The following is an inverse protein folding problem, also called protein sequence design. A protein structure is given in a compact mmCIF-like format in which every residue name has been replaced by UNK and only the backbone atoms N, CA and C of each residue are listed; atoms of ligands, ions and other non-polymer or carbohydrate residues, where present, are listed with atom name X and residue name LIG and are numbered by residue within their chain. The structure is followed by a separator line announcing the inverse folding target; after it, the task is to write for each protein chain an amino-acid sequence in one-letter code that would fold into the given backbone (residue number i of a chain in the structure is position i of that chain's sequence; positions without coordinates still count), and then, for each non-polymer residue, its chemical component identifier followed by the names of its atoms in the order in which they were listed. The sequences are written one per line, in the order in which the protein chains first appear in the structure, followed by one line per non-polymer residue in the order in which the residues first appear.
data_IF_601733362843
#
_entry.id   IF_601733362843
#
_cell.length_a   1.000
_cell.length_b   1.000
_cell.length_c   1.000
_cell.angle_alpha   90.00
_cell.angle_beta   90.00
_cell.angle_gamma   90.00
#
_symmetry.space_group_name_H-M   'P 1'
#
loop_
_entity.id
_entity.type
_entity.pdbx_description
1 polymer ?
#
# COMPACT_ATOMS: atom_id res chain seq x y z
N UNK A 1 -7.17 25.73 -2.01
CA UNK A 1 -6.42 24.84 -3.24
C UNK A 1 -5.54 25.45 -3.61
N UNK A 2 -4.19 25.12 -4.32
CA UNK A 2 -3.41 25.42 -4.75
C UNK A 2 -3.47 25.54 -6.03
N UNK A 3 -3.28 26.75 -7.32
CA UNK A 3 -3.68 26.65 -8.52
C UNK A 3 -2.92 25.29 -9.51
N UNK A 4 -1.44 24.67 -8.87
CA UNK A 4 -1.41 23.01 -9.57
C UNK A 4 -2.31 22.25 -9.17
N UNK A 5 -3.12 21.97 -8.06
CA UNK A 5 -3.71 21.13 -7.81
C UNK A 5 -5.23 20.96 -8.17
N UNK A 6 -5.62 22.18 -8.71
CA UNK A 6 -6.45 22.38 -9.97
C UNK A 6 -6.37 21.87 -11.58
N UNK A 7 -4.84 22.37 -11.65
CA UNK A 7 -4.44 22.12 -13.05
C UNK A 7 -4.50 20.48 -13.02
N UNK A 8 -3.60 19.89 -12.60
CA UNK A 8 -3.21 18.43 -12.29
C UNK A 8 -5.03 17.55 -12.25
N UNK A 9 -5.66 18.04 -11.22
CA UNK A 9 -7.43 17.61 -11.24
C UNK A 9 -7.52 17.22 -13.08
N UNK A 10 -7.19 18.73 -13.56
CA UNK A 10 -8.39 18.88 -14.92
C UNK A 10 -7.66 18.19 -15.90
N UNK A 11 -6.04 17.87 -15.84
CA UNK A 11 -5.69 16.97 -16.71
C UNK A 11 -5.58 15.70 -16.38
N UNK A 12 -5.65 15.49 -15.26
CA UNK A 12 -6.17 13.33 -15.24
C UNK A 12 -7.41 13.24 -15.25
N UNK A 13 -8.53 14.09 -15.19
CA UNK A 13 -9.84 14.35 -15.66
C UNK A 13 -9.98 14.12 -17.13
N UNK A 14 -9.49 14.77 -17.62
CA UNK A 14 -9.53 14.90 -19.04
C UNK A 14 -8.86 13.69 -20.24
N UNK A 15 -7.23 13.57 -19.15
CA UNK A 15 -7.14 12.01 -19.60
C UNK A 15 -8.22 10.83 -19.32
N UNK A 16 -8.87 11.00 -18.05
CA UNK A 16 -9.48 10.00 -17.99
C UNK A 16 -10.71 9.59 -19.06
N UNK A 17 -11.37 10.91 -19.30
CA UNK A 17 -12.41 10.89 -19.71
C UNK A 17 -12.41 10.97 -21.47
N UNK A 18 -10.78 10.97 -21.90
CA UNK A 18 -9.98 10.68 -23.19
C UNK A 18 -9.84 9.30 -23.29
N UNK A 19 -9.62 8.86 -22.50
CA UNK A 19 -9.35 7.09 -22.11
C UNK A 19 -10.98 6.41 -22.21
N UNK A 20 -11.94 6.60 -21.84
CA UNK A 20 -12.90 6.01 -21.60
C UNK A 20 -13.72 6.30 -23.30
N UNK A 21 -13.20 7.31 -23.32
CA UNK A 21 -13.97 7.74 -24.69
C UNK A 21 -12.96 6.64 -25.97
N UNK A 22 -11.46 6.63 -25.78
CA UNK A 22 -10.81 5.47 -26.78
C UNK A 22 -11.58 4.47 -26.67
N UNK A 23 -11.94 3.56 -25.42
CA UNK A 23 -11.96 2.15 -24.74
C UNK A 23 -13.22 2.44 -25.56
N UNK A 24 -14.61 3.17 -25.68
CA UNK A 24 -15.77 2.50 -25.69
C UNK A 24 -16.43 3.02 -24.24
N UNK A 25 -17.48 3.95 -24.29
CA UNK A 25 -18.26 4.16 -22.96
C UNK A 25 -19.14 3.14 -22.91
N UNK A 26 -19.53 2.50 -24.31
CA UNK A 26 -20.28 0.72 -24.07
C UNK A 26 -20.17 -0.26 -23.48
N UNK A 27 -18.36 -0.34 -23.98
CA UNK A 27 -17.85 -1.58 -23.66
C UNK A 27 -17.55 -1.38 -21.83
N UNK A 28 -17.16 -0.56 -21.88
CA UNK A 28 -16.96 0.08 -19.74
C UNK A 28 -17.74 -0.58 -18.87
N UNK A 29 -19.27 -0.08 -19.96
CA UNK A 29 -20.56 -0.03 -19.34
C UNK A 29 -21.30 -1.65 -19.28
N UNK A 30 -21.09 -2.41 -20.18
CA UNK A 30 -21.26 -3.57 -20.61
C UNK A 30 -19.90 -4.45 -19.61
N UNK A 31 -18.86 -3.87 -19.08
CA UNK A 31 -18.23 -5.13 -18.59
C UNK A 31 -18.59 -4.70 -16.71
N UNK A 32 -18.79 -3.36 -16.77
CA UNK A 32 -19.65 -3.50 -15.56
C UNK A 32 -20.41 -4.17 -15.21
N UNK A 33 -21.83 -4.14 -15.96
CA UNK A 33 -23.22 -4.62 -16.08
C UNK A 33 -22.68 -6.39 -15.95
N UNK A 34 -21.77 -6.70 -16.64
CA UNK A 34 -21.47 -8.15 -16.31
C UNK A 34 -20.99 -8.29 -15.15
N UNK A 35 -20.46 -7.22 -14.06
CA UNK A 35 -20.28 -7.92 -12.69
C UNK A 35 -20.75 -8.02 -11.80
N UNK A 36 -21.41 -6.72 -12.25
CA UNK A 36 -23.48 -6.37 -11.74
C UNK A 36 -22.30 -6.09 -9.35
N UNK A 37 -23.08 -6.66 -8.89
CA UNK A 37 -23.32 -6.03 -7.82
C UNK A 37 -22.07 -7.12 -7.11
N UNK A 38 -21.05 -7.82 -7.97
CA UNK A 38 -20.46 -8.69 -7.47
C UNK A 38 -19.18 -7.74 -7.25
N UNK A 39 -18.75 -6.24 -7.55
CA UNK A 39 -17.92 -5.22 -7.53
C UNK A 39 -18.44 -5.43 -6.09
N UNK A 40 -19.37 -4.81 -5.40
CA UNK A 40 -19.49 -4.60 -4.08
C UNK A 40 -18.63 -5.55 -3.11
N UNK A 41 -18.54 -6.48 -3.42
CA UNK A 41 -18.49 -7.91 -2.37
C UNK A 41 -16.40 -8.45 -2.61
N UNK A 42 -16.24 -7.42 -4.17
CA UNK A 42 -14.57 -7.40 -4.01
C UNK A 42 -14.01 -6.50 -3.12
N UNK A 43 -14.60 -4.89 -3.15
CA UNK A 43 -14.75 -3.96 -2.62
C UNK A 43 -15.10 -4.07 -0.85
N UNK A 44 -16.14 -4.72 -0.73
CA UNK A 44 -15.85 -4.70 0.66
C UNK A 44 -14.85 -5.88 1.15
N UNK A 45 -13.97 -6.95 0.08
CA UNK A 45 -13.27 -7.75 0.57
C UNK A 45 -12.17 -7.10 1.17
N UNK A 46 -11.66 -5.86 0.81
CA UNK A 46 -10.56 -4.97 1.07
C UNK A 46 -11.17 -4.71 2.63
N UNK A 47 -12.21 -4.38 3.33
CA UNK A 47 -11.70 -4.45 4.43
C UNK A 47 -11.20 -5.51 5.60
N UNK A 48 -11.08 -6.44 5.15
CA UNK A 48 -10.47 -7.40 5.69
C UNK A 48 -8.68 -7.11 5.84
N UNK A 49 -8.06 -6.98 5.04
CA UNK A 49 -6.48 -7.24 4.99
C UNK A 49 -6.90 -5.46 5.71
N UNK A 50 -7.65 -4.27 5.55
CA UNK A 50 -7.42 -3.32 6.34
C UNK A 50 -7.57 -3.37 7.99
N UNK A 51 -8.57 -3.99 8.27
CA UNK A 51 -8.72 -4.73 9.64
C UNK A 51 -7.86 -5.52 10.28
N UNK A 52 -6.92 -6.28 9.87
CA UNK A 52 -6.06 -6.90 9.80
C UNK A 52 -4.59 -6.20 9.98
N UNK A 53 -4.61 -5.51 9.01
CA UNK A 53 -3.14 -4.36 9.47
C UNK A 53 -3.64 -2.99 10.44
N UNK A 54 -5.00 -2.72 10.78
CA UNK A 54 -4.94 -1.93 11.32
C UNK A 54 -4.73 -2.63 13.17
N UNK A 55 -5.28 -3.64 13.15
CA UNK A 55 -4.83 -4.57 14.39
C UNK A 55 -3.40 -4.68 14.53
N UNK A 56 -2.47 -4.90 13.42
CA UNK A 56 -1.17 -5.14 13.79
C UNK A 56 -0.72 -3.51 14.12
N UNK A 57 -0.77 -2.44 13.63
CA UNK A 57 -0.85 -1.50 14.21
C UNK A 57 -1.25 -1.30 15.58
N UNK A 58 -2.14 -1.81 15.98
CA UNK A 58 -2.70 -1.83 17.56
C UNK A 58 -2.09 -2.33 18.73
N UNK A 59 -1.29 -3.66 18.13
CA UNK A 59 -0.55 -4.65 18.77
C UNK A 59 0.78 -3.94 18.99
N UNK A 60 1.14 -3.22 18.10
CA UNK A 60 2.47 -2.82 17.77
C UNK A 60 2.64 -1.48 19.14
N UNK A 61 1.65 -0.71 18.78
CA UNK A 61 1.54 0.31 19.69
C UNK A 61 1.21 0.13 21.51
N UNK A 62 0.57 -1.05 21.81
CA UNK A 62 -0.13 -1.66 23.00
C UNK A 62 1.31 -1.79 23.51
N UNK A 63 2.07 -2.37 22.76
CA UNK A 63 3.59 -3.09 23.37
C UNK A 63 4.43 -1.83 24.00
N UNK A 64 4.02 -0.95 23.71
CA UNK A 64 5.02 0.05 24.03
C UNK A 64 4.18 1.47 25.23
N UNK A 65 2.89 1.70 24.53
CA UNK A 65 2.10 2.45 25.38
C UNK A 65 0.38 1.71 25.63
N UNK A 66 0.10 2.03 26.65
CA UNK A 66 -1.81 2.07 27.45
C UNK A 66 -2.49 2.71 26.30
N UNK A 67 -2.28 2.79 25.12
CA UNK A 67 -3.37 3.63 24.49
C UNK A 67 -3.78 3.10 23.13
N UNK A 68 -4.21 2.35 22.72
CA UNK A 68 -4.51 1.87 21.66
C UNK A 68 -5.82 1.17 21.47
N UNK A 69 -7.01 1.95 21.52
CA UNK A 69 -8.34 1.87 20.26
C UNK A 69 -8.05 1.12 19.38
N UNK A 70 -8.33 0.03 18.83
CA UNK A 70 -8.26 -0.60 17.95
C UNK A 70 -9.08 0.25 16.37
N UNK A 71 -10.14 1.01 17.07
CA UNK A 71 -10.32 2.48 16.05
C UNK A 71 -9.98 3.17 15.99
N UNK A 72 -8.71 3.95 17.11
CA UNK A 72 -7.97 4.71 16.48
C UNK A 72 -7.15 3.94 15.40
N UNK A 73 -6.34 3.14 15.44
CA UNK A 73 -5.84 2.25 14.45
C UNK A 73 -5.87 1.80 13.32
N UNK A 74 -7.61 1.51 13.35
CA UNK A 74 -8.48 1.66 12.14
C UNK A 74 -8.41 2.53 11.18
N UNK A 75 -9.03 3.79 12.09
CA UNK A 75 -9.09 5.32 11.31
C UNK A 75 -7.46 5.68 10.82
N UNK A 76 -6.51 5.68 11.69
CA UNK A 76 -5.39 6.09 10.99
C UNK A 76 -5.10 5.13 9.51
N UNK A 77 -5.19 4.21 9.78
CA UNK A 77 -4.76 3.40 8.66
C UNK A 77 -5.64 3.63 7.33
N UNK A 78 -7.28 3.90 7.79
CA UNK A 78 -7.89 4.07 6.77
C UNK A 78 -7.90 5.57 5.88
N UNK A 79 -7.31 6.36 6.76
CA UNK A 79 -6.97 7.84 6.20
C UNK A 79 -5.70 7.61 5.57
N UNK A 80 -4.52 7.29 6.20
CA UNK A 80 -3.33 6.81 5.60
C UNK A 80 -3.19 6.13 4.06
N UNK A 81 -3.90 5.43 3.72
CA UNK A 81 -4.37 5.04 2.68
C UNK A 81 -5.29 5.41 2.04
N UNK A 82 -6.31 6.43 2.61
CA UNK A 82 -6.90 7.10 1.19
C UNK A 82 -6.12 8.08 1.19
N UNK A 83 -5.10 8.82 1.74
CA UNK A 83 -3.97 9.69 1.57
C UNK A 83 -3.12 9.02 0.28
N UNK A 84 -2.70 7.54 0.32
CA UNK A 84 -2.33 6.64 -0.43
C UNK A 84 -2.28 6.66 -1.73
N UNK A 85 -3.82 6.64 -2.22
CA UNK A 85 -4.86 6.34 -3.08
C UNK A 85 -5.36 7.21 -3.88
N UNK A 86 -5.45 7.97 -3.14
CA UNK A 86 -6.56 9.40 -4.15
C UNK A 86 -5.58 10.60 -4.25
N UNK A 87 -4.16 10.63 -3.08
CA UNK A 87 -3.64 11.92 -3.31
C UNK A 87 -1.99 11.91 -3.89
N UNK A 88 -1.63 12.75 -4.37
CA UNK A 88 -0.46 12.29 -5.21
C UNK A 88 0.77 12.61 -4.66
N UNK A 89 0.85 12.45 -3.49
CA UNK A 89 1.58 11.99 -2.00
C UNK A 89 3.17 10.89 -1.90
N UNK A 90 2.98 10.63 -3.22
CA UNK A 90 4.02 9.64 -3.52
C UNK A 90 4.21 8.38 -2.31
N UNK A 91 3.06 7.82 -1.80
CA UNK A 91 2.72 6.80 -0.84
C UNK A 91 3.55 7.39 0.84
N UNK A 92 4.17 8.63 0.34
CA UNK A 92 4.94 9.29 1.79
C UNK A 92 3.61 9.82 2.65
N UNK A 93 2.45 10.14 2.06
CA UNK A 93 2.23 11.33 2.75
C UNK A 93 0.87 10.61 3.33
N UNK A 94 0.51 9.01 3.38
CA UNK A 94 -0.08 7.96 4.33
C UNK A 94 0.70 7.76 5.58
N UNK A 95 1.60 7.43 5.20
CA UNK A 95 2.35 6.91 6.94
C UNK A 95 2.13 8.67 7.76
N UNK A 96 2.78 9.42 7.14
CA UNK A 96 2.70 10.65 8.20
C UNK A 96 1.67 11.39 8.53
N UNK A 97 0.42 11.20 7.95
CA UNK A 97 -0.48 11.32 8.52
C UNK A 97 -1.26 10.18 9.68
N UNK A 98 -1.09 8.97 9.67
CA UNK A 98 -1.18 7.81 10.26
C UNK A 98 -0.32 8.29 11.79
N UNK A 99 0.81 8.78 11.45
CA UNK A 99 1.82 9.36 12.76
C UNK A 99 0.97 10.22 12.98
N UNK A 100 1.04 11.17 12.51
CA UNK A 100 0.07 12.72 13.05
C UNK A 100 -1.13 12.09 13.82
N UNK A 101 -2.07 11.61 13.16
CA UNK A 101 -3.34 11.42 13.85
C UNK A 101 -2.93 10.56 14.80
N UNK A 102 -2.38 9.84 15.13
CA UNK A 102 -2.24 8.78 16.49
C UNK A 102 -1.46 9.79 17.55
N UNK A 103 -0.61 10.41 16.95
CA UNK A 103 -0.27 11.57 17.79
C UNK A 103 -0.85 12.73 18.65
N UNK A 104 -2.19 13.39 18.07
CA UNK A 104 -3.20 13.77 18.55
C UNK A 104 -4.25 13.10 19.24
N UNK A 105 -4.25 11.86 19.05
CA UNK A 105 -4.29 10.78 20.22
C UNK A 105 -3.99 10.84 20.96
N UNK A 106 -2.83 11.11 21.83
CA UNK A 106 -2.43 10.55 23.05
C UNK A 106 -0.91 9.70 23.10
N UNK A 107 -0.80 9.24 21.37
CA UNK A 107 0.41 8.31 21.75
C UNK A 107 1.52 9.32 21.21
N UNK A 108 2.64 9.47 21.74
CA UNK A 108 3.61 9.84 21.38
C UNK A 108 4.37 9.48 20.53
N UNK A 109 4.64 10.85 19.96
CA UNK A 109 5.09 11.36 17.73
C UNK A 109 6.06 10.16 17.69
N UNK A 110 7.29 9.50 18.70
CA UNK A 110 8.41 8.99 18.45
C UNK A 110 7.79 6.95 18.45
N UNK A 111 7.03 6.93 19.70
CA UNK A 111 6.21 5.47 19.31
C UNK A 111 5.04 5.01 18.05
N UNK A 112 4.38 5.99 17.89
CA UNK A 112 3.59 6.06 16.74
C UNK A 112 4.28 6.00 15.34
N UNK A 113 5.33 6.92 15.44
CA UNK A 113 6.28 7.16 13.91
C UNK A 113 7.38 5.38 13.75
N UNK A 114 7.77 5.08 14.86
CA UNK A 114 8.17 3.43 14.79
C UNK A 114 7.23 2.51 14.57
N UNK A 115 5.87 2.41 15.53
CA UNK A 115 5.09 1.45 15.06
C UNK A 115 4.54 1.47 13.71
N UNK A 116 4.74 2.93 12.99
CA UNK A 116 3.93 2.96 11.52
C UNK A 116 5.19 2.39 10.38
N UNK A 117 6.43 2.64 11.06
CA UNK A 117 7.11 2.41 9.99
C UNK A 117 7.69 1.14 10.20
N UNK A 118 7.74 0.44 11.43
CA UNK A 118 7.48 -1.22 11.34
C UNK A 118 6.04 -2.02 10.28
N UNK A 119 5.33 -0.99 10.80
CA UNK A 119 3.95 -1.84 10.17
C UNK A 119 4.40 -1.70 8.65
N UNK A 120 4.41 -0.61 7.98
CA UNK A 120 4.64 -0.19 6.49
C UNK A 120 5.75 -1.02 5.88
N UNK A 121 6.67 -1.63 6.85
CA UNK A 121 8.09 -2.16 6.05
C UNK A 121 7.84 -3.82 6.07
N UNK A 122 7.25 -4.59 7.57
CA UNK A 122 6.73 -5.47 7.51
C UNK A 122 5.18 -6.22 6.05
N UNK A 123 4.74 -4.63 5.92
CA UNK A 123 3.58 -5.07 5.00
C UNK A 123 4.50 -5.06 3.79
N UNK A 124 5.37 -4.53 3.34
CA UNK A 124 6.37 -4.22 2.29
C UNK A 124 6.88 -5.36 1.90
N UNK A 125 7.45 -6.04 3.32
CA UNK A 125 7.84 -7.54 2.93
C UNK A 125 7.27 -8.80 2.52
N UNK A 126 5.81 -8.58 3.44
CA UNK A 126 4.63 -9.97 2.84
C UNK A 126 4.57 -9.67 1.82
N UNK A 127 4.13 -8.39 1.19
CA UNK A 127 3.68 -8.30 -0.13
C UNK A 127 5.21 -8.77 -1.17
N UNK A 128 6.26 -8.68 -1.11
CA UNK A 128 7.26 -9.52 -1.64
C UNK A 128 7.47 -10.89 -1.77
N UNK A 129 6.77 -11.35 -0.38
CA UNK A 129 6.80 -12.42 -0.07
C UNK A 129 5.90 -13.28 -0.77
N UNK A 130 4.99 -12.81 -0.52
CA UNK A 130 3.61 -12.72 -1.88
C UNK A 130 3.81 -12.72 -3.15
N UNK A 131 4.27 -12.40 -3.20
CA UNK A 131 4.34 -11.93 -5.10
C UNK A 131 5.26 -13.35 -5.49
N UNK A 132 6.24 -13.11 -4.94
CA UNK A 132 7.52 -14.46 -5.39
C UNK A 132 6.69 -15.52 -5.20
N UNK A 133 5.92 -15.58 -4.11
CA UNK A 133 5.17 -17.45 -3.71
C UNK A 133 3.97 -17.06 -4.89
N UNK A 134 3.21 -16.53 -5.28
CA UNK A 134 2.54 -16.21 -6.30
C UNK A 134 3.51 -16.34 -7.53
N UNK A 135 4.44 -15.86 -7.94
CA UNK A 135 5.04 -16.60 -9.51
C UNK A 135 5.13 -17.41 -9.46
N UNK A 136 6.31 -18.39 -8.31
CA UNK A 136 7.10 -19.66 -8.31
C UNK A 136 4.96 -20.56 -8.37
N UNK A 137 4.46 -20.16 -8.11
CA UNK A 137 3.42 -21.15 -7.96
C UNK A 137 2.82 -21.14 -9.33
N UNK A 138 2.71 -20.25 -9.98
CA UNK A 138 2.51 -19.87 -11.19
C UNK A 138 3.28 -20.56 -12.50
N UNK A 139 4.63 -20.32 -12.53
CA UNK A 139 5.56 -21.16 -12.70
C UNK A 139 5.69 -22.61 -12.90
N UNK A 140 4.71 -23.06 -11.61
CA UNK A 140 5.15 -25.26 -11.55
C UNK A 140 3.87 -25.33 -11.86
N UNK A 141 2.59 -24.64 -12.29
CA UNK A 141 1.63 -24.97 -12.87
C UNK A 141 1.28 -25.34 -14.79
N UNK A 142 2.17 -24.23 -15.13
CA UNK A 142 2.25 -24.22 -16.68
C UNK A 142 3.06 -25.33 -16.96
N UNK A 143 3.03 -25.61 -18.15
CA UNK A 143 3.39 -26.12 -19.54
C UNK A 143 4.32 -24.92 -20.60
N UNK A 144 5.01 -24.00 -19.83
CA UNK A 144 4.89 -22.61 -20.19
C UNK A 144 6.67 -22.74 -20.92
N UNK A 145 6.99 -23.63 -22.10
CA UNK A 145 8.04 -23.31 -22.87
C UNK A 145 8.46 -22.07 -23.26
N UNK A 146 7.47 -20.93 -23.76
CA UNK A 146 7.63 -19.99 -24.20
C UNK A 146 7.63 -19.18 -22.72
N UNK A 147 7.17 -18.92 -22.11
CA UNK A 147 7.14 -18.46 -20.84
C UNK A 147 7.79 -18.51 -19.23
N UNK A 148 8.69 -19.52 -19.35
CA UNK A 148 9.79 -20.10 -18.33
C UNK A 148 11.01 -18.87 -18.49
N UNK A 149 11.30 -18.28 -19.71
CA UNK A 149 12.19 -17.15 -19.09
C UNK A 149 11.82 -16.05 -18.89
N UNK A 150 11.05 -15.43 -19.33
CA UNK A 150 10.15 -13.90 -18.12
C UNK A 150 9.79 -14.42 -16.79
N UNK A 151 9.58 -15.54 -16.48
CA UNK A 151 9.26 -16.24 -15.37
C UNK A 151 10.14 -15.91 -14.14
N UNK A 152 11.76 -16.83 -14.55
CA UNK A 152 12.68 -16.64 -14.16
C UNK A 152 13.05 -15.97 -14.05
N UNK A 153 13.14 -14.65 -14.95
CA UNK A 153 14.02 -13.34 -15.04
C UNK A 153 13.48 -12.45 -13.51
N UNK A 154 12.08 -12.44 -13.79
CA UNK A 154 11.20 -11.70 -12.82
C UNK A 154 11.08 -12.27 -11.28
N UNK A 155 11.44 -13.53 -11.14
CA UNK A 155 11.66 -14.16 -9.93
C UNK A 155 13.00 -13.56 -9.62
N UNK A 156 14.37 -13.88 -10.17
CA UNK A 156 15.60 -13.96 -9.75
C UNK A 156 15.55 -11.82 -9.35
N UNK A 157 14.89 -11.26 -10.00
CA UNK A 157 14.89 -9.63 -9.64
C UNK A 157 13.95 -9.38 -8.26
N UNK A 158 12.92 -9.83 -8.41
CA UNK A 158 11.93 -10.25 -7.07
C UNK A 158 12.75 -10.69 -5.78
N UNK A 159 13.43 -11.63 -6.20
CA UNK A 159 14.13 -12.55 -4.99
C UNK A 159 15.46 -11.46 -4.41
N UNK A 160 16.17 -10.54 -5.81
CA UNK A 160 17.08 -9.52 -5.34
C UNK A 160 16.71 -8.86 -4.39
N UNK A 161 15.90 -8.01 -5.11
CA UNK A 161 15.03 -6.55 -4.23
C UNK A 161 14.77 -7.07 -3.24
N UNK A 162 14.33 -8.01 -2.36
CA UNK A 162 13.54 -8.52 -1.49
C UNK A 162 14.62 -8.72 -0.38
N UNK A 163 16.59 -9.28 -1.00
CA UNK A 163 17.28 -9.56 -0.74
C UNK A 163 18.32 -8.56 0.05
N UNK A 164 17.95 -7.42 -0.92
CA UNK A 164 18.49 -6.09 -0.44
C UNK A 164 17.72 -4.92 0.03
N UNK A 165 16.45 -5.27 0.15
CA UNK A 165 15.98 -4.66 1.42
C UNK A 165 15.45 -4.96 2.37
N UNK A 166 15.96 -6.26 2.82
CA UNK A 166 16.24 -7.21 4.15
C UNK A 166 17.75 -6.59 4.73
N UNK A 167 18.40 -6.74 3.75
CA UNK A 167 20.22 -6.10 3.98
C UNK A 167 19.76 -4.30 4.63
N UNK A 168 19.02 -4.00 4.12
CA UNK A 168 19.16 -2.54 4.11
C UNK A 168 18.29 -1.94 5.34
N UNK A 169 17.35 -2.93 5.49
CA UNK A 169 16.34 -2.91 7.07
C UNK A 169 17.56 -3.30 7.81
N UNK A 170 17.98 -4.56 7.72
CA UNK A 170 19.43 -4.88 9.14
C UNK A 170 20.07 -3.63 9.17
N UNK A 171 20.75 -3.35 8.64
CA UNK A 171 21.89 -2.19 8.30
C UNK A 171 21.04 -0.93 8.91
N UNK A 172 19.80 -0.46 9.84
CA UNK A 172 19.36 0.34 10.09
C UNK A 172 19.28 1.58 9.61
N UNK A 173 18.99 1.37 8.10
CA UNK A 173 18.96 2.75 6.94
C UNK A 173 18.06 3.69 7.66
N UNK A 174 16.77 3.86 8.16
CA UNK A 174 16.14 4.63 8.68
C UNK A 174 17.00 5.39 9.79
N UNK A 175 17.41 4.65 10.33
CA UNK A 175 18.48 5.98 11.61
C UNK A 175 19.56 6.45 11.46
N UNK A 176 20.08 5.73 10.29
CA UNK A 176 21.12 6.55 9.83
C UNK A 176 20.78 8.21 8.85
N UNK A 177 19.32 7.89 7.94
CA UNK A 177 18.77 9.09 7.59
C UNK A 177 18.38 9.84 8.34
N UNK A 178 17.57 9.52 9.48
CA UNK A 178 17.08 10.61 10.77
C UNK A 178 18.21 11.15 11.14
N UNK A 179 19.25 10.51 10.89
CA UNK A 179 20.62 11.10 11.59
C UNK A 179 21.39 12.19 10.82
N UNK A 180 21.21 12.19 9.28
CA UNK A 180 21.66 13.17 8.31
C UNK A 180 20.52 13.84 7.78
N UNK A 181 19.59 14.15 8.56
CA UNK A 181 17.85 14.91 8.03
C UNK A 181 18.30 16.20 9.53
N UNK A 182 18.46 15.77 11.19
CA UNK A 182 18.64 16.32 12.09
C UNK A 182 20.03 16.75 12.01
#
# INVERSE_FOLDING_TARGET
MSRAAFLLFSIGAALFVGLLAWQGFDAVTTTLMSAGWGLAVVAAFHLLPLLLDAGAIAVLLDRKTRHGTFCSALRARWTGESVNSLLPAGQIGGPVLMVRYLSQRGARMRDAAAAITVSTTTQALSQMVFALLGILLFGAQGNLSDQRTPIIVVTVILAACVLVFCVLQRRGMFGRVLRMAA
#
